data_IF_270571167473
#
_entry.id   IF_270571167473
#
_cell.length_a   1.000
_cell.length_b   1.000
_cell.length_c   1.000
_cell.angle_alpha   90.00
_cell.angle_beta   90.00
_cell.angle_gamma   90.00
#
_symmetry.space_group_name_H-M   'P 1'
#
loop_
_entity.id
_entity.type
_entity.pdbx_description
1 polymer ?
#
# COMPACT_ATOMS: atom_id res chain seq x y z
N UNK A 1 -17.10 -18.08 6.83
CA UNK A 1 -17.61 -16.85 5.43
C UNK A 1 -18.34 -15.79 5.66
N UNK A 2 -19.34 -15.54 6.81
CA UNK A 2 -19.22 -13.83 7.27
C UNK A 2 -18.28 -13.22 7.82
N UNK A 3 -17.09 -13.67 8.34
CA UNK A 3 -16.09 -13.31 9.08
C UNK A 3 -15.43 -12.88 7.55
N UNK A 4 -15.29 -13.74 6.86
CA UNK A 4 -14.44 -13.03 5.54
C UNK A 4 -15.00 -11.82 4.80
N UNK A 5 -16.91 -12.23 4.54
CA UNK A 5 -17.02 -10.68 4.01
C UNK A 5 -16.65 -9.72 4.83
N UNK A 6 -16.78 -9.43 6.06
CA UNK A 6 -17.15 -8.67 6.71
C UNK A 6 -15.50 -7.91 7.11
N UNK A 7 -14.45 -8.88 6.64
CA UNK A 7 -12.84 -8.66 6.34
C UNK A 7 -12.84 -7.59 5.13
N UNK A 8 -13.44 -7.84 4.13
CA UNK A 8 -13.26 -8.05 2.51
C UNK A 8 -14.30 -6.47 2.40
N UNK A 9 -15.21 -6.04 3.01
CA UNK A 9 -16.10 -4.80 3.36
C UNK A 9 -15.26 -4.13 4.08
N UNK A 10 -14.65 -4.23 5.22
CA UNK A 10 -13.70 -3.25 6.05
C UNK A 10 -12.55 -2.29 5.04
N UNK A 11 -11.92 -3.06 4.62
CA UNK A 11 -11.28 -2.66 3.44
C UNK A 11 -12.00 -1.21 2.42
N UNK A 12 -13.13 -1.44 1.74
CA UNK A 12 -13.79 -0.40 0.82
C UNK A 12 -14.70 0.64 2.50
N UNK A 13 -14.83 -0.18 3.49
CA UNK A 13 -15.46 1.45 4.10
C UNK A 13 -14.81 2.08 4.93
N UNK A 14 -13.40 1.74 4.67
CA UNK A 14 -12.28 2.53 5.52
C UNK A 14 -11.27 2.83 4.75
N UNK A 15 -11.54 2.85 3.42
CA UNK A 15 -10.57 3.32 2.54
C UNK A 15 -8.99 2.19 2.87
N UNK A 16 -8.78 1.69 3.04
CA UNK A 16 -7.60 1.20 3.62
C UNK A 16 -6.80 0.97 2.14
N UNK A 17 -5.68 1.30 2.18
CA UNK A 17 -4.44 1.20 1.39
C UNK A 17 -3.21 0.33 1.36
N UNK A 18 -2.43 0.42 2.47
CA UNK A 18 -1.81 -0.58 3.12
C UNK A 18 -2.26 -2.00 3.60
N UNK A 19 -2.02 -2.74 3.19
CA UNK A 19 -2.74 -4.40 3.87
C UNK A 19 -1.42 -5.31 3.52
N UNK A 20 -1.26 -5.92 5.23
CA UNK A 20 -0.32 -6.99 5.40
C UNK A 20 -1.66 -8.34 5.67
N UNK A 21 -1.74 -9.11 4.43
CA UNK A 21 -1.87 -10.17 4.49
C UNK A 21 -1.34 -11.42 4.60
N UNK A 22 -1.61 -12.24 5.53
CA UNK A 22 -0.91 -13.59 6.00
C UNK A 22 -2.46 -14.80 6.29
N UNK A 23 -1.77 -15.65 5.49
CA UNK A 23 -2.28 -17.38 5.35
C UNK A 23 -2.18 -17.35 7.06
N UNK A 24 -3.68 -17.99 7.71
CA UNK A 24 -3.17 -18.62 8.73
C UNK A 24 -2.44 -19.44 8.66
N UNK A 25 -1.66 -19.49 10.19
CA UNK A 25 -0.58 -20.50 10.13
C UNK A 25 -0.98 -21.38 11.84
N UNK A 26 -0.91 -22.56 12.14
CA UNK A 26 -1.18 -22.85 13.39
C UNK A 26 -0.20 -22.64 14.40
N UNK A 27 -0.22 -21.90 15.51
CA UNK A 27 0.86 -21.68 16.62
C UNK A 27 0.49 -22.59 17.49
N UNK A 28 1.28 -23.38 18.23
CA UNK A 28 1.05 -23.97 19.32
C UNK A 28 0.77 -23.11 20.30
N UNK A 29 0.16 -23.67 21.59
CA UNK A 29 -0.24 -23.33 22.73
C UNK A 29 -1.13 -22.21 22.80
N UNK A 30 -1.96 -21.70 21.50
CA UNK A 30 -2.84 -20.63 20.97
C UNK A 30 -4.31 -21.28 21.22
N UNK A 31 -5.27 -20.61 21.38
CA UNK A 31 -7.12 -21.06 21.46
C UNK A 31 -7.14 -21.31 19.95
N UNK A 32 -6.41 -20.86 18.82
CA UNK A 32 -7.25 -21.00 17.34
C UNK A 32 -6.42 -22.45 17.14
N UNK A 33 -5.24 -22.40 17.68
CA UNK A 33 -5.30 -24.04 17.49
C UNK A 33 -5.61 -25.15 17.70
N UNK A 34 -6.49 -24.91 18.50
CA UNK A 34 -8.20 -25.89 19.27
C UNK A 34 -9.14 -25.85 18.28
N UNK A 35 -9.10 -24.74 17.71
CA UNK A 35 -10.59 -24.51 16.88
C UNK A 35 -10.59 -25.50 15.81
N UNK A 36 -11.44 -25.80 14.71
CA UNK A 36 -11.49 -26.42 13.70
C UNK A 36 -10.99 -25.80 12.94
N UNK A 37 -10.14 -26.41 12.10
CA UNK A 37 -9.46 -25.41 10.99
C UNK A 37 -10.00 -25.10 9.29
N UNK A 38 -9.91 -24.39 8.87
CA UNK A 38 -10.33 -23.87 7.66
C UNK A 38 -9.36 -24.90 6.76
N UNK A 39 -9.61 -25.44 5.31
CA UNK A 39 -9.07 -26.38 4.65
C UNK A 39 -8.06 -25.21 3.97
N UNK A 40 -6.94 -25.64 3.55
CA UNK A 40 -5.61 -25.06 3.02
C UNK A 40 -5.81 -23.68 1.64
N UNK A 41 -6.97 -24.92 1.03
CA UNK A 41 -7.28 -24.08 -0.52
C UNK A 41 -8.30 -22.42 -0.07
N UNK A 42 -8.60 -22.67 1.07
CA UNK A 42 -9.69 -21.77 0.99
C UNK A 42 -9.45 -20.73 1.94
N UNK A 43 -7.95 -20.54 2.71
CA UNK A 43 -7.19 -19.81 3.08
C UNK A 43 -6.33 -19.27 2.38
N UNK A 44 -5.65 -20.21 1.30
CA UNK A 44 -5.28 -19.20 0.09
C UNK A 44 -6.27 -18.07 -0.67
N UNK A 45 -7.16 -18.86 -0.96
CA UNK A 45 -8.49 -18.25 -2.39
C UNK A 45 -8.26 -17.21 -1.22
N UNK A 46 -8.77 -17.19 0.08
CA UNK A 46 -9.46 -15.47 0.67
C UNK A 46 -8.39 -15.01 1.04
N UNK A 47 -6.76 -15.45 1.49
CA UNK A 47 -5.91 -14.57 1.12
C UNK A 47 -5.69 -13.68 -0.14
N UNK A 48 -6.06 -14.33 -1.57
CA UNK A 48 -5.83 -13.57 -2.37
C UNK A 48 -6.96 -12.69 -3.13
N UNK A 49 -8.14 -12.71 -2.54
CA UNK A 49 -9.12 -12.15 -2.90
C UNK A 49 -8.75 -10.51 -1.99
N UNK A 50 -8.68 -10.70 -0.84
CA UNK A 50 -8.20 -9.66 0.17
C UNK A 50 -6.75 -8.62 -0.25
N UNK A 51 -5.71 -9.70 -0.90
CA UNK A 51 -4.85 -8.48 -1.64
C UNK A 51 -4.95 -8.09 -2.77
N UNK A 52 -5.90 -8.92 -3.45
CA UNK A 52 -6.42 -8.35 -5.04
C UNK A 52 -7.31 -6.96 -4.60
N UNK A 53 -8.35 -7.02 -3.86
CA UNK A 53 -9.17 -6.06 -3.17
C UNK A 53 -8.30 -4.83 -2.88
N UNK A 54 -7.13 -4.66 -2.20
CA UNK A 54 -6.47 -4.20 -1.14
C UNK A 54 -5.20 -3.35 -2.91
N UNK A 55 -5.16 -4.20 -3.60
CA UNK A 55 -4.30 -3.18 -4.61
C UNK A 55 -4.81 -2.62 -5.31
N UNK A 56 -6.49 -3.10 -5.78
CA UNK A 56 -7.82 -1.88 -6.33
C UNK A 56 -7.59 -0.83 -5.51
N UNK A 57 -7.76 -0.77 -4.07
CA UNK A 57 -7.76 0.26 -3.05
C UNK A 57 -6.59 1.25 -3.64
N UNK A 58 -5.31 0.49 -3.50
CA UNK A 58 -4.18 1.13 -3.55
C UNK A 58 -4.13 2.25 -4.96
N UNK A 59 -4.78 1.33 -6.35
CA UNK A 59 -4.60 1.62 -7.32
C UNK A 59 -5.67 3.02 -7.42
N UNK A 60 -6.55 3.18 -6.94
CA UNK A 60 -8.31 4.09 -6.83
C UNK A 60 -7.33 5.19 -6.27
N UNK A 61 -6.46 4.83 -4.67
CA UNK A 61 -6.05 5.73 -3.80
C UNK A 61 -4.85 6.86 -4.76
N UNK A 62 -3.56 6.11 -5.31
CA UNK A 62 -2.77 6.32 -5.99
C UNK A 62 -3.62 7.11 -7.57
N UNK A 63 -4.22 7.13 -8.11
CA UNK A 63 -5.06 7.95 -9.06
C UNK A 63 -5.34 9.22 -8.65
N UNK A 64 -6.32 9.30 -6.85
CA UNK A 64 -6.88 9.94 -6.71
C UNK A 64 -5.94 11.62 -6.45
N UNK A 65 -4.32 10.98 -6.30
CA UNK A 65 -3.84 11.86 -5.95
C UNK A 65 -2.88 12.55 -7.07
N UNK A 66 -3.04 12.05 -8.05
CA UNK A 66 -2.84 13.08 -9.50
C UNK A 66 -3.32 14.33 -9.49
N UNK A 67 -2.59 15.06 -9.77
CA UNK A 67 -2.67 16.64 -9.79
C UNK A 67 -2.66 17.82 -8.26
N UNK A 68 -2.88 16.99 -6.88
CA UNK A 68 -2.55 17.11 -5.77
C UNK A 68 -0.91 17.49 -5.34
N UNK A 69 -1.17 18.44 -4.65
CA UNK A 69 0.42 18.66 -3.70
C UNK A 69 0.74 17.66 -2.59
N UNK A 70 2.05 17.68 -2.52
CA UNK A 70 2.61 16.38 -1.17
C UNK A 70 4.01 17.03 -0.98
N UNK A 71 4.40 16.69 0.33
CA UNK A 71 5.45 16.74 0.78
C UNK A 71 6.14 15.56 0.66
N UNK A 72 7.58 15.92 0.32
CA UNK A 72 8.10 14.08 0.17
C UNK A 72 9.84 14.49 0.98
N UNK A 73 10.10 13.97 1.75
CA UNK A 73 10.71 13.15 2.09
C UNK A 73 11.99 12.09 1.00
N UNK A 74 13.04 12.99 0.50
CA UNK A 74 14.20 12.18 0.06
C UNK A 74 14.93 11.49 0.64
N UNK A 75 14.49 9.82 -0.09
CA UNK A 75 15.15 9.16 0.96
C UNK A 75 16.67 8.56 -0.02
N UNK A 76 16.23 8.45 -1.33
CA UNK A 76 17.63 8.16 -1.86
C UNK A 76 18.10 8.80 -3.44
N UNK A 77 19.19 9.19 -3.89
CA UNK A 77 19.00 9.25 -5.10
C UNK A 77 19.59 8.60 -6.24
N UNK A 78 19.13 7.70 -6.91
CA UNK A 78 19.45 6.47 -8.30
C UNK A 78 19.63 6.93 -9.32
N UNK A 79 20.63 7.30 -10.42
CA UNK A 79 20.87 7.94 -11.50
C UNK A 79 20.26 8.98 -12.03
N UNK A 80 19.97 9.80 -10.90
CA UNK A 80 19.79 11.29 -11.35
C UNK A 80 18.13 11.36 -10.92
N UNK A 81 17.58 10.41 -10.39
CA UNK A 81 15.93 10.57 -9.82
C UNK A 81 16.19 10.38 -8.67
N UNK A 82 15.43 11.38 -7.87
CA UNK A 82 15.11 11.54 -6.32
C UNK A 82 13.72 10.42 -5.83
N UNK A 83 14.46 9.44 -4.98
CA UNK A 83 12.86 8.63 -4.20
C UNK A 83 12.83 8.94 -3.08
N UNK A 84 11.78 8.54 -2.63
CA UNK A 84 11.20 9.18 -1.22
C UNK A 84 9.68 8.47 -1.02
N UNK A 85 9.55 9.18 0.07
CA UNK A 85 8.00 8.82 -0.02
C UNK A 85 7.33 10.50 0.91
N UNK A 86 6.00 10.68 0.61
CA UNK A 86 4.99 11.91 0.75
C UNK A 86 4.47 11.39 2.76
N UNK A 87 3.79 12.66 2.85
CA UNK A 87 3.59 12.51 4.32
C UNK A 87 2.13 11.41 4.85
N UNK A 88 2.19 10.68 3.73
CA UNK A 88 0.92 9.56 3.73
C UNK A 88 2.14 8.44 3.35
N UNK A 89 3.39 8.41 3.78
CA UNK A 89 3.98 6.99 3.53
C UNK A 89 3.56 6.51 1.79
N UNK A 90 3.73 7.21 0.77
CA UNK A 90 3.06 6.89 -0.81
C UNK A 90 4.38 7.31 -1.22
N UNK A 91 4.83 6.25 -2.10
CA UNK A 91 6.28 6.49 -2.57
C UNK A 91 6.06 7.32 -3.89
N UNK A 92 6.80 8.25 -4.08
CA UNK A 92 6.86 9.17 -4.90
C UNK A 92 8.79 9.20 -6.02
N UNK A 93 8.88 9.38 -6.53
CA UNK A 93 9.99 9.81 -7.42
C UNK A 93 9.49 11.31 -8.33
N UNK A 94 10.70 12.08 -8.62
CA UNK A 94 11.20 13.03 -8.85
C UNK A 94 12.21 12.91 -9.95
N UNK A 95 12.27 13.59 -11.30
CA UNK A 95 13.20 13.52 -12.43
C UNK A 95 14.50 14.23 -12.45
N UNK A 96 14.62 14.56 -10.87
CA UNK A 96 15.88 15.66 -10.43
C UNK A 96 16.54 15.46 -9.28
N UNK A 97 17.67 15.56 -9.20
CA UNK A 97 18.94 15.23 -8.27
C UNK A 97 18.30 16.64 -6.94
N UNK A 98 18.46 15.73 -5.70
CA UNK A 98 17.99 16.92 -4.94
C UNK A 98 18.20 15.46 -3.61
N UNK A 99 19.17 16.34 -2.82
CA UNK A 99 19.68 15.94 -1.85
C UNK A 99 19.26 15.38 -0.51
N UNK A 100 19.90 13.97 -0.61
CA UNK A 100 19.26 13.11 0.29
C UNK A 100 18.99 13.70 1.79
N UNK A 101 17.94 13.34 2.70
CA UNK A 101 17.32 13.91 3.68
C UNK A 101 16.56 15.17 3.48
N UNK A 102 16.42 15.84 2.43
CA UNK A 102 15.78 16.88 1.98
C UNK A 102 13.96 16.49 2.33
N UNK A 103 13.16 18.07 2.61
CA UNK A 103 11.63 17.79 2.44
C UNK A 103 11.49 18.84 1.66
N UNK A 104 10.88 18.12 0.26
CA UNK A 104 10.50 19.06 -1.04
C UNK A 104 8.93 19.32 -0.96
N UNK A 105 8.56 20.01 -1.50
CA UNK A 105 7.11 20.34 -1.31
C UNK A 105 7.06 20.15 -3.48
N UNK A 106 5.86 18.81 -3.50
CA UNK A 106 6.22 18.46 -5.17
C UNK A 106 4.32 18.20 -5.35
N UNK A 107 4.34 18.49 -7.00
CA UNK A 107 3.08 18.08 -7.39
C UNK A 107 3.08 17.01 -8.28
N UNK A 108 1.81 16.02 -8.13
CA UNK A 108 2.18 15.32 -8.33
C UNK A 108 1.65 15.09 -9.57
N UNK A 109 2.31 14.27 -10.75
CA UNK A 109 1.90 14.48 -12.31
C UNK A 109 1.08 13.14 -12.50
N UNK A 110 1.84 11.82 -12.12
CA UNK A 110 1.48 10.60 -12.90
C UNK A 110 1.80 9.50 -11.92
N UNK A 111 1.33 8.74 -12.36
CA UNK A 111 1.39 7.46 -11.43
C UNK A 111 2.35 5.80 -12.37
N UNK A 112 2.63 5.43 -12.23
CA UNK A 112 3.02 3.77 -12.27
C UNK A 112 3.23 2.73 -11.36
N UNK A 113 2.30 1.78 -11.28
CA UNK A 113 2.08 0.87 -10.65
C UNK A 113 2.10 1.08 -9.13
N UNK A 114 2.82 1.11 -8.11
CA UNK A 114 3.05 1.73 -6.52
C UNK A 114 3.81 3.27 -6.47
N UNK A 115 4.05 3.54 -7.54
CA UNK A 115 4.80 4.96 -7.74
C UNK A 115 4.30 6.08 -8.09
N UNK A 116 4.20 7.11 -7.86
CA UNK A 116 3.81 8.51 -7.92
C UNK A 116 5.08 9.40 -8.69
N UNK A 117 4.77 9.97 -9.92
CA UNK A 117 5.84 10.61 -10.59
C UNK A 117 5.08 12.08 -9.81
N UNK A 118 6.18 13.31 -9.73
CA UNK A 118 5.99 14.56 -9.38
C UNK A 118 7.05 15.19 -9.85
N UNK A 119 6.49 16.68 -9.96
CA UNK A 119 8.33 17.53 -9.86
C UNK A 119 8.16 18.69 -8.72
N UNK A 120 8.99 19.46 -8.73
CA UNK A 120 9.20 20.52 -7.43
C UNK A 120 8.56 21.46 -7.89
N UNK A 121 7.67 21.91 -6.92
CA UNK A 121 6.79 23.24 -6.87
C UNK A 121 7.14 24.57 -6.01
#
# INVERSE_FOLDING_TARGET
EQMFKDSLNIIKDCNLTHLHIFPYSIRKNTPAALMPQVPKNIIKKRARILREEGNRQMQEYLQNQIGNSAIMLVEKVIENISYGKSQHFTKIKIEDTIKEGEIVKCKITDMNKDILSAHII
#
